data_IF_543215640086
#
_entry.id   IF_543215640086
#
_cell.length_a   1.000
_cell.length_b   1.000
_cell.length_c   1.000
_cell.angle_alpha   90.00
_cell.angle_beta   90.00
_cell.angle_gamma   90.00
#
_symmetry.space_group_name_H-M   'P 1'
#
loop_
_entity.id
_entity.type
_entity.pdbx_description
1 polymer ?
#
# COMPACT_ATOMS: atom_id res chain seq x y z
N UNK A 1 -7.02 -5.23 -18.21
CA UNK A 1 -5.57 -5.84 -18.17
C UNK A 1 -5.75 -7.21 -17.23
N UNK A 2 -4.93 -8.21 -17.37
CA UNK A 2 -4.95 -8.82 -15.77
C UNK A 2 -4.10 -8.04 -14.88
N UNK A 3 -4.39 -8.41 -13.60
CA UNK A 3 -3.84 -7.94 -12.60
C UNK A 3 -2.00 -8.34 -12.57
N UNK A 4 -1.04 -7.73 -12.15
CA UNK A 4 0.17 -8.16 -12.50
C UNK A 4 0.89 -8.17 -10.40
N UNK A 5 0.39 -9.60 -9.78
CA UNK A 5 0.33 -9.46 -8.19
C UNK A 5 2.08 -9.52 -8.28
N UNK A 6 2.89 -10.27 -8.84
CA UNK A 6 3.90 -10.44 -8.47
C UNK A 6 4.99 -8.94 -8.82
N UNK A 7 4.64 -8.41 -9.71
CA UNK A 7 5.49 -7.18 -9.62
C UNK A 7 4.70 -6.30 -8.54
N UNK A 8 3.47 -5.64 -8.46
CA UNK A 8 3.50 -5.33 -6.88
C UNK A 8 3.88 -5.50 -5.77
N UNK A 9 3.80 -7.08 -5.84
CA UNK A 9 4.51 -7.47 -4.26
C UNK A 9 5.83 -6.99 -4.13
N UNK A 10 6.89 -7.07 -5.56
CA UNK A 10 7.81 -6.72 -5.57
C UNK A 10 8.10 -5.21 -5.44
N UNK A 11 7.62 -4.38 -6.17
CA UNK A 11 7.18 -3.35 -5.60
C UNK A 11 6.92 -2.51 -4.45
N UNK A 12 6.47 -3.27 -3.45
CA UNK A 12 6.01 -3.19 -1.95
C UNK A 12 7.30 -3.28 -1.43
N UNK A 13 7.98 -4.92 -1.77
CA UNK A 13 9.15 -5.40 -0.83
C UNK A 13 10.00 -4.15 -1.68
N UNK A 14 10.32 -3.56 -2.37
CA UNK A 14 11.42 -2.37 -2.63
C UNK A 14 11.47 -1.05 -1.99
N UNK A 15 9.97 -0.70 -2.06
CA UNK A 15 9.82 0.73 -1.71
C UNK A 15 9.60 0.56 -0.50
N UNK A 16 9.05 -0.52 0.76
CA UNK A 16 8.99 -0.74 1.66
C UNK A 16 9.62 -1.48 2.47
N UNK A 17 11.04 -1.82 2.69
CA UNK A 17 11.57 -3.13 3.08
C UNK A 17 11.18 -3.11 4.42
N UNK A 18 11.38 -2.21 5.47
CA UNK A 18 11.25 -2.12 6.77
C UNK A 18 9.36 -2.05 7.03
N UNK A 19 8.62 -2.94 6.14
CA UNK A 19 6.90 -3.53 6.57
C UNK A 19 6.79 -4.82 6.60
N UNK A 20 6.38 -5.57 6.81
CA UNK A 20 6.25 -7.00 6.84
C UNK A 20 6.10 -7.38 5.43
N UNK A 21 7.00 -8.42 5.31
CA UNK A 21 7.24 -8.97 3.70
C UNK A 21 6.32 -10.09 3.60
N UNK A 22 5.76 -9.83 2.56
CA UNK A 22 5.06 -11.00 2.00
C UNK A 22 5.11 -12.46 1.38
N UNK A 23 5.04 -13.07 2.13
CA UNK A 23 5.91 -14.66 2.05
C UNK A 23 4.78 -15.31 0.91
N UNK A 24 3.26 -15.06 1.15
CA UNK A 24 2.28 -15.61 0.13
C UNK A 24 2.03 -14.86 -0.09
N UNK A 25 0.88 -14.68 -1.42
CA UNK A 25 -0.25 -14.15 -1.78
C UNK A 25 -1.05 -15.17 -1.53
N UNK A 26 -1.89 -15.04 -0.73
CA UNK A 26 -3.38 -15.43 -0.35
C UNK A 26 -4.92 -15.10 -1.14
N UNK A 27 -5.48 -15.79 -1.14
CA UNK A 27 -6.57 -15.71 -2.53
C UNK A 27 -7.19 -14.24 -1.84
N UNK A 28 -7.20 -13.89 -0.25
CA UNK A 28 -8.26 -12.37 0.18
C UNK A 28 -6.90 -11.58 -0.24
N UNK A 29 -5.35 -11.51 -0.52
CA UNK A 29 -4.41 -10.76 -0.76
C UNK A 29 -4.97 -10.32 -2.08
N UNK A 30 -4.57 -11.29 -2.93
CA UNK A 30 -5.26 -11.32 -4.36
C UNK A 30 -6.10 -10.70 -4.91
N UNK A 31 -7.93 -10.58 -4.05
CA UNK A 31 -8.62 -10.55 -4.43
C UNK A 31 -8.47 -8.81 -3.77
N UNK A 32 -8.15 -8.37 -3.04
CA UNK A 32 -7.82 -7.08 -2.43
C UNK A 32 -6.81 -6.04 -3.55
N UNK A 33 -5.69 -6.71 -3.91
CA UNK A 33 -5.14 -6.21 -4.79
C UNK A 33 -5.43 -6.04 -5.80
N UNK A 34 -6.43 -7.03 -5.94
CA UNK A 34 -7.21 -7.02 -8.04
C UNK A 34 -8.37 -5.95 -7.64
N UNK A 35 -8.58 -5.75 -6.92
CA UNK A 35 -9.64 -4.50 -6.00
C UNK A 35 -9.12 -3.26 -6.35
N UNK A 36 -8.29 -2.94 -5.81
CA UNK A 36 -7.56 -1.88 -6.17
C UNK A 36 -6.94 -1.10 -7.42
N UNK A 37 -5.88 -2.16 -7.93
CA UNK A 37 -5.90 -2.30 -9.33
C UNK A 37 -7.18 -1.72 -10.25
N UNK A 38 -8.16 -2.46 -10.49
CA UNK A 38 -9.02 -2.29 -11.14
C UNK A 38 -10.11 -1.27 -10.86
N UNK A 39 -9.84 -0.04 -9.83
CA UNK A 39 -10.76 1.39 -9.56
C UNK A 39 -10.96 2.05 -10.04
N UNK A 40 -9.59 2.50 -11.12
CA UNK A 40 -9.40 3.29 -12.07
C UNK A 40 -8.54 3.15 -12.78
N UNK A 41 -8.41 3.86 -14.11
CA UNK A 41 -7.99 4.36 -15.25
C UNK A 41 -6.16 4.40 -14.46
N UNK A 42 -5.79 5.11 -13.37
CA UNK A 42 -4.73 5.64 -12.74
C UNK A 42 -3.95 4.19 -12.28
N UNK A 43 -5.01 3.54 -11.57
CA UNK A 43 -4.04 2.27 -10.49
C UNK A 43 -4.19 1.20 -11.24
N UNK A 44 -4.50 1.40 -12.51
CA UNK A 44 -4.07 0.25 -13.06
C UNK A 44 -2.86 -0.20 -13.91
N UNK A 45 -1.80 0.77 -13.32
CA UNK A 45 -0.70 1.21 -13.87
C UNK A 45 0.32 0.66 -12.25
N UNK A 46 1.70 -0.01 -12.48
CA UNK A 46 2.75 0.21 -11.75
C UNK A 46 3.23 1.06 -11.70
N UNK A 47 3.28 2.05 -12.54
CA UNK A 47 3.88 3.71 -11.77
C UNK A 47 3.29 4.44 -10.55
N UNK A 48 2.05 3.94 -10.67
CA UNK A 48 0.94 4.34 -9.84
C UNK A 48 1.42 3.75 -8.42
N UNK A 49 1.59 2.42 -8.49
CA UNK A 49 1.74 1.16 -7.23
C UNK A 49 3.08 2.03 -6.60
N UNK A 50 4.19 2.09 -7.84
CA UNK A 50 5.10 2.57 -7.19
C UNK A 50 5.55 3.84 -6.29
N UNK A 51 4.32 5.16 -6.75
CA UNK A 51 4.12 5.92 -5.86
C UNK A 51 3.42 6.10 -5.20
N UNK A 52 2.56 5.07 -5.13
CA UNK A 52 1.60 4.91 -3.90
C UNK A 52 2.33 4.78 -2.81
N UNK A 53 3.03 3.52 -2.78
CA UNK A 53 4.16 2.61 -1.86
C UNK A 53 5.32 3.84 -1.58
N UNK A 54 6.20 4.30 -1.90
CA UNK A 54 6.92 5.69 -2.11
C UNK A 54 6.07 6.57 -1.01
N UNK A 55 4.76 6.92 -1.61
CA UNK A 55 3.92 7.84 -0.69
C UNK A 55 3.86 7.23 0.91
N UNK A 56 3.16 6.08 0.88
CA UNK A 56 3.38 5.43 2.17
C UNK A 56 4.25 5.54 3.22
N UNK A 57 5.79 5.29 2.55
CA UNK A 57 7.23 4.92 3.00
C UNK A 57 7.45 6.57 3.71
N UNK A 58 6.89 7.33 3.42
CA UNK A 58 6.43 9.27 4.51
C UNK A 58 5.83 9.00 5.40
N UNK A 59 5.39 8.33 5.48
CA UNK A 59 4.21 8.12 7.09
C UNK A 59 4.92 7.52 8.35
N UNK A 60 5.21 8.28 8.98
CA UNK A 60 5.88 7.38 10.83
C UNK A 60 4.89 6.66 11.14
N UNK A 61 3.35 7.17 11.14
CA UNK A 61 2.89 6.27 11.47
C UNK A 61 2.33 4.59 10.85
N UNK A 62 2.29 4.93 9.95
CA UNK A 62 2.10 3.74 8.85
C UNK A 62 3.34 2.57 9.19
N UNK A 63 4.57 3.02 9.49
CA UNK A 63 5.99 2.39 9.15
C UNK A 63 6.16 1.89 10.36
N UNK A 64 5.44 1.83 11.85
CA UNK A 64 5.67 1.98 13.18
C UNK A 64 6.59 2.44 13.76
N UNK A 65 6.76 3.81 13.71
CA UNK A 65 7.23 4.81 14.26
C UNK A 65 6.63 5.94 15.16
N UNK A 66 6.21 5.03 15.78
CA UNK A 66 4.92 5.42 16.84
C UNK A 66 5.05 4.33 17.85
N UNK A 67 4.23 4.85 19.41
CA UNK A 67 4.57 4.74 20.18
C UNK A 67 4.25 3.03 20.54
N UNK A 68 3.37 2.77 19.88
CA UNK A 68 2.43 1.15 19.77
C UNK A 68 3.65 0.20 18.75
N UNK A 69 4.65 0.74 17.98
CA UNK A 69 5.33 -0.26 16.83
C UNK A 69 4.51 -1.36 15.90
N UNK A 70 3.03 -0.68 15.78
CA UNK A 70 2.30 -0.95 15.10
C UNK A 70 2.64 -0.90 13.12
N UNK A 71 3.27 -1.98 12.41
CA UNK A 71 3.40 -1.62 10.91
C UNK A 71 2.08 -2.15 10.16
N UNK A 72 1.88 -1.19 9.45
CA UNK A 72 0.80 -1.73 8.25
C UNK A 72 1.53 -2.98 7.47
N UNK A 73 0.90 -3.85 6.73
CA UNK A 73 1.57 -5.20 5.47
C UNK A 73 0.46 -4.68 4.60
N UNK A 74 0.18 -5.33 3.62
CA UNK A 74 0.37 -4.98 2.26
C UNK A 74 -1.60 -5.22 2.18
N UNK A 75 -1.66 -5.91 3.36
CA UNK A 75 -3.51 -6.77 3.44
C UNK A 75 -4.27 -5.48 3.72
N UNK A 76 -3.55 -4.36 4.80
CA UNK A 76 -4.29 -3.83 5.62
C UNK A 76 -4.31 -2.71 4.85
N UNK A 77 -2.92 -2.52 3.71
CA UNK A 77 -2.98 -1.37 3.21
C UNK A 77 -4.18 -1.24 1.72
N UNK A 78 -4.25 -2.41 1.40
CA UNK A 78 -5.22 -2.88 0.13
C UNK A 78 -6.58 -2.89 0.23
N UNK A 79 -6.54 -3.53 1.89
CA UNK A 79 -8.29 -3.16 2.18
C UNK A 79 -8.72 -1.53 2.31
N UNK A 80 -9.79 -2.03 1.52
CA UNK A 80 -11.12 -0.57 0.78
C UNK A 80 -10.74 0.50 2.02
N UNK A 81 -11.51 0.20 2.57
CA UNK A 81 -11.16 1.11 3.65
C UNK A 81 -10.36 2.36 4.26
N UNK A 82 -9.11 1.75 4.15
CA UNK A 82 -7.76 2.01 4.80
C UNK A 82 -7.02 2.52 3.46
N UNK A 83 -7.45 2.18 2.47
CA UNK A 83 -6.92 2.64 0.89
C UNK A 83 -7.24 4.02 0.83
N UNK A 84 -8.41 4.09 0.59
CA UNK A 84 -9.03 5.80 0.61
C UNK A 84 -8.46 6.02 1.43
N UNK A 85 -8.45 6.28 3.05
CA UNK A 85 -8.18 7.10 3.71
C UNK A 85 -5.86 7.15 3.69
N UNK A 86 -5.52 6.48 3.33
CA UNK A 86 -3.97 6.44 2.61
C UNK A 86 -4.12 7.49 1.72
N UNK A 87 -5.27 7.07 0.64
CA UNK A 87 -5.15 8.13 -0.79
C UNK A 87 -5.60 9.46 -0.20
N UNK A 88 -6.66 9.81 0.66
CA UNK A 88 -7.02 10.76 1.21
C UNK A 88 -5.95 11.32 1.92
N UNK A 89 -4.78 11.18 2.29
CA UNK A 89 -3.56 11.66 3.44
C UNK A 89 -3.87 11.45 4.86
N UNK A 90 -4.77 10.80 5.16
CA UNK A 90 -5.51 10.66 6.65
C UNK A 90 -4.18 10.18 7.63
N UNK A 91 -3.34 9.53 7.04
CA UNK A 91 -2.03 8.98 7.87
C UNK A 91 -0.72 9.96 7.07
N UNK A 92 -1.01 11.14 6.64
CA UNK A 92 0.13 12.18 6.64
C UNK A 92 -0.07 13.49 7.48
N UNK A 93 1.29 13.36 8.82
CA UNK A 93 0.62 14.51 8.75
C UNK A 93 0.18 15.88 8.65
N UNK A 94 -1.02 16.97 8.85
CA UNK A 94 -1.39 17.74 7.57
C UNK A 94 -0.07 19.04 7.44
N UNK A 95 -0.09 19.40 6.49
CA UNK A 95 0.33 20.46 5.45
C UNK A 95 0.93 21.21 7.08
N UNK A 96 1.64 21.89 7.13
CA UNK A 96 1.85 23.58 7.59
C UNK A 96 1.23 24.14 7.05
N UNK A 97 0.50 25.13 8.10
CA UNK A 97 -0.50 26.62 7.60
C UNK A 97 -0.07 27.56 6.76
#
# INVERSE_FOLDING_TARGET
SSCPYEEIVSLYHECLPELPQIVKLTDTRKKQVQARWNESEKTCHLEWWEGFFKYIKKSPFLKGENNRGWKADLEWITKASNFVKIVEGQYHALRPM
#
